data_IF_552994531498
#
_entry.id   IF_552994531498
#
_cell.length_a   1.000
_cell.length_b   1.000
_cell.length_c   1.000
_cell.angle_alpha   90.00
_cell.angle_beta   90.00
_cell.angle_gamma   90.00
#
_symmetry.space_group_name_H-M   'P 1'
#
loop_
_entity.id
_entity.type
_entity.pdbx_description
1 polymer ?
#
# COMPACT_ATOMS: atom_id res chain seq x y z
N UNK A 1 -19.39 -55.57 34.31
CA UNK A 1 -19.16 -54.17 34.58
C UNK A 1 -18.65 -53.13 34.68
N UNK A 2 -18.89 -52.33 33.04
CA UNK A 2 -17.58 -51.05 33.29
C UNK A 2 -17.76 -49.68 34.02
N UNK A 3 -16.46 -49.80 34.04
CA UNK A 3 -16.11 -48.58 34.92
C UNK A 3 -16.30 -46.91 34.31
N UNK A 4 -17.33 -46.17 34.69
CA UNK A 4 -17.89 -44.73 34.16
C UNK A 4 -16.86 -43.84 34.53
N UNK A 5 -16.16 -43.55 33.81
CA UNK A 5 -14.97 -41.99 34.44
C UNK A 5 -15.60 -40.75 34.16
N UNK A 6 -15.07 -40.53 35.07
CA UNK A 6 -16.47 -38.74 35.26
C UNK A 6 -15.41 -37.64 34.50
N UNK A 7 -15.99 -37.18 33.45
CA UNK A 7 -15.12 -35.98 32.79
C UNK A 7 -15.19 -34.63 33.73
N UNK A 8 -13.95 -34.11 33.68
CA UNK A 8 -13.49 -33.08 34.12
C UNK A 8 -14.29 -31.77 33.80
N UNK A 9 -15.08 -31.14 34.51
CA UNK A 9 -15.75 -30.06 33.73
C UNK A 9 -14.56 -29.02 34.14
N UNK A 10 -14.01 -27.97 33.07
CA UNK A 10 -12.83 -27.34 33.01
C UNK A 10 -13.72 -25.95 33.24
N UNK A 11 -14.40 -25.12 34.45
CA UNK A 11 -14.82 -24.13 34.22
C UNK A 11 -13.54 -22.73 33.77
N UNK A 12 -14.20 -22.51 32.73
CA UNK A 12 -12.89 -21.12 32.41
C UNK A 12 -13.69 -20.11 32.55
N UNK A 13 -13.04 -19.39 33.61
CA UNK A 13 -13.56 -18.50 34.06
C UNK A 13 -12.83 -16.91 33.19
N UNK A 14 -13.50 -16.41 32.13
CA UNK A 14 -12.46 -15.69 31.11
C UNK A 14 -13.08 -13.98 32.07
N UNK A 15 -12.18 -13.53 33.09
CA UNK A 15 -12.24 -12.60 33.05
C UNK A 15 -11.51 -11.41 32.64
N UNK A 16 -12.66 -10.76 31.49
CA UNK A 16 -12.75 -9.76 30.39
C UNK A 16 -12.04 -8.00 31.46
N UNK A 17 -10.80 -8.11 31.75
CA UNK A 17 -10.11 -6.68 32.08
C UNK A 17 -10.04 -5.37 30.88
N UNK A 18 -11.31 -4.73 30.42
CA UNK A 18 -11.42 -3.61 30.49
C UNK A 18 -10.39 -2.73 30.69
N UNK A 19 -8.50 -3.17 29.87
CA UNK A 19 -8.23 -1.73 30.14
C UNK A 19 -8.40 -0.23 29.75
N UNK A 20 -8.77 0.69 30.13
CA UNK A 20 -9.01 1.65 29.53
C UNK A 20 -7.64 2.21 29.35
N UNK A 21 -7.12 2.32 28.33
CA UNK A 21 -5.57 3.29 27.98
C UNK A 21 -5.91 4.78 27.22
N UNK A 22 -4.88 5.58 28.29
CA UNK A 22 -5.57 7.17 28.30
C UNK A 22 -4.28 7.72 27.57
N UNK A 23 -4.02 6.89 26.39
CA UNK A 23 -2.94 7.37 25.12
C UNK A 23 -3.41 7.76 24.10
N UNK A 24 -4.29 8.76 23.79
CA UNK A 24 -4.73 9.56 22.55
C UNK A 24 -3.55 11.13 22.65
N UNK A 25 -1.93 10.06 22.75
CA UNK A 25 -1.29 11.07 22.63
C UNK A 25 -1.49 11.69 20.98
N UNK A 26 -2.08 13.16 21.23
CA UNK A 26 -2.17 14.19 19.84
C UNK A 26 -1.14 14.50 19.50
N UNK A 27 -0.84 14.23 18.10
CA UNK A 27 0.52 13.93 17.26
C UNK A 27 0.79 15.47 16.76
N UNK A 28 0.86 16.56 17.87
CA UNK A 28 1.47 17.88 17.40
C UNK A 28 2.54 18.05 17.95
N UNK A 29 3.37 18.79 17.48
CA UNK A 29 4.90 19.41 18.19
C UNK A 29 6.32 18.11 17.56
N UNK A 30 6.61 18.23 16.12
CA UNK A 30 7.49 18.17 15.87
C UNK A 30 8.22 19.92 15.64
N UNK A 31 9.27 19.93 16.82
CA UNK A 31 10.22 20.80 16.87
C UNK A 31 11.28 20.88 15.50
N UNK A 32 11.58 21.98 15.16
CA UNK A 32 12.46 22.12 14.15
C UNK A 32 13.59 22.93 15.12
N UNK A 33 14.78 21.76 14.93
CA UNK A 33 15.78 21.93 16.06
C UNK A 33 17.12 21.18 15.09
N UNK A 34 17.42 21.48 13.62
CA UNK A 34 18.88 21.84 13.53
C UNK A 34 19.10 22.92 12.59
N UNK A 35 19.29 23.98 13.86
CA UNK A 35 20.78 24.84 13.48
C UNK A 35 21.41 24.33 13.56
N UNK A 36 22.95 25.44 12.79
CA UNK A 36 24.52 24.91 12.70
C UNK A 36 25.27 23.45 12.42
N UNK A 37 25.55 23.48 11.09
CA UNK A 37 27.40 23.07 11.04
C UNK A 37 27.57 24.33 9.92
N UNK A 38 28.39 25.97 9.85
CA UNK A 38 29.00 26.59 9.07
C UNK A 38 30.44 25.87 9.15
N UNK A 39 30.89 25.71 7.57
CA UNK A 39 32.13 26.01 7.17
C UNK A 39 32.36 25.48 6.00
N UNK A 40 32.46 26.02 5.20
CA UNK A 40 33.75 26.18 3.71
C UNK A 40 33.96 27.88 3.57
N UNK A 41 34.89 27.91 3.49
CA UNK A 41 35.80 29.25 3.76
C UNK A 41 36.77 29.04 2.00
N UNK A 42 35.85 29.49 1.04
CA UNK A 42 36.95 29.32 -0.02
C UNK A 42 37.12 30.69 -0.85
N UNK A 43 37.95 31.57 -0.33
CA UNK A 43 38.16 32.69 -0.66
C UNK A 43 39.13 32.35 -2.19
N UNK A 44 39.34 33.53 -3.34
CA UNK A 44 39.44 33.08 -4.42
C UNK A 44 39.19 34.47 -5.26
N UNK A 45 39.14 35.20 -5.00
CA UNK A 45 39.54 36.37 -6.25
C UNK A 45 40.22 36.27 -7.41
N UNK A 46 39.48 36.40 -8.65
CA UNK A 46 40.09 37.12 -9.54
C UNK A 46 38.73 37.37 -10.85
N UNK A 47 39.29 38.92 -10.68
CA UNK A 47 38.38 39.16 -12.18
C UNK A 47 38.69 39.14 -13.31
N UNK A 48 38.01 38.32 -14.81
CA UNK A 48 38.58 38.41 -15.80
C UNK A 48 37.06 38.11 -16.55
N UNK A 49 36.41 39.61 -16.80
CA UNK A 49 36.20 39.79 -18.66
C UNK A 49 34.42 39.05 -18.72
N UNK A 50 33.86 39.87 -19.25
CA UNK A 50 32.54 39.69 -19.32
C UNK A 50 32.37 38.86 -21.04
N UNK A 51 32.19 37.83 -21.08
CA UNK A 51 32.40 37.08 -22.32
C UNK A 51 30.58 36.76 -22.75
N UNK A 52 29.72 37.32 -24.00
CA UNK A 52 28.61 37.20 -24.05
C UNK A 52 28.49 35.31 -24.56
N UNK A 53 28.19 34.37 -23.63
CA UNK A 53 28.26 32.96 -24.50
C UNK A 53 27.14 32.46 -23.95
N UNK A 54 25.90 32.56 -25.43
CA UNK A 54 25.48 31.55 -25.51
C UNK A 54 24.13 31.26 -24.35
N UNK A 55 22.98 31.88 -24.45
CA UNK A 55 21.93 31.32 -23.51
C UNK A 55 21.33 29.69 -24.27
N UNK A 56 22.11 29.00 -23.37
CA UNK A 56 21.28 27.40 -23.98
C UNK A 56 21.56 26.92 -22.70
N UNK A 57 21.34 27.04 -21.70
CA UNK A 57 21.70 25.99 -20.73
C UNK A 57 20.90 24.70 -20.47
N UNK A 58 21.22 23.79 -20.44
CA UNK A 58 20.42 22.54 -20.75
C UNK A 58 19.47 22.53 -19.17
N UNK A 59 18.10 22.54 -19.43
CA UNK A 59 17.58 22.49 -18.17
C UNK A 59 18.00 20.70 -17.29
N UNK A 60 18.72 21.07 -16.37
CA UNK A 60 19.44 19.38 -15.80
C UNK A 60 17.90 19.49 -14.69
N UNK A 61 17.47 17.86 -15.42
CA UNK A 61 16.57 17.59 -14.61
C UNK A 61 17.19 16.86 -13.66
N UNK A 62 17.40 17.49 -12.29
CA UNK A 62 17.80 16.82 -11.17
C UNK A 62 17.20 15.80 -10.27
N UNK A 63 16.72 14.81 -11.07
CA UNK A 63 16.18 13.67 -10.60
C UNK A 63 16.86 13.06 -9.27
N UNK A 64 16.63 13.70 -7.76
CA UNK A 64 17.02 12.96 -6.86
C UNK A 64 17.30 11.82 -6.57
N UNK A 65 17.85 10.81 -6.75
CA UNK A 65 18.49 9.48 -7.03
C UNK A 65 18.63 9.15 -4.93
N UNK A 66 17.48 8.93 -4.34
CA UNK A 66 18.05 8.34 -3.27
C UNK A 66 19.73 8.00 -3.19
N UNK A 67 19.93 7.63 -2.19
CA UNK A 67 21.09 6.73 -2.34
C UNK A 67 20.77 5.31 -2.37
N UNK A 68 21.09 4.64 -2.87
CA UNK A 68 21.28 3.03 -3.12
C UNK A 68 21.44 2.58 -1.80
N UNK A 69 20.87 1.72 -1.43
CA UNK A 69 21.42 0.78 -0.42
C UNK A 69 22.25 -0.16 -0.86
N UNK A 70 23.44 -0.64 -0.78
CA UNK A 70 24.30 -1.66 -0.74
C UNK A 70 23.73 -2.95 -0.14
N UNK A 71 24.16 -4.32 -0.59
CA UNK A 71 23.90 -5.16 -0.59
C UNK A 71 24.01 -5.84 1.08
N UNK A 72 25.71 -4.98 1.41
CA UNK A 72 26.44 -5.12 2.74
C UNK A 72 25.36 -4.64 4.15
N UNK A 73 24.64 -3.16 3.34
CA UNK A 73 24.02 -2.18 4.22
C UNK A 73 22.22 -2.71 4.57
N UNK A 74 22.02 -3.82 3.31
CA UNK A 74 20.66 -4.69 3.36
C UNK A 74 20.78 -5.73 4.48
N UNK A 75 21.89 -6.40 4.59
CA UNK A 75 22.36 -7.30 5.51
C UNK A 75 22.41 -6.79 6.91
N UNK A 76 23.18 -5.85 7.00
CA UNK A 76 23.25 -5.63 8.28
C UNK A 76 21.46 -4.87 9.29
N UNK A 77 20.74 -4.34 8.40
CA UNK A 77 19.58 -3.96 8.53
C UNK A 77 18.74 -4.82 9.16
N UNK A 78 18.67 -6.20 8.04
CA UNK A 78 18.14 -7.38 8.04
C UNK A 78 18.55 -8.46 9.87
N UNK A 79 19.46 -8.33 9.58
CA UNK A 79 20.24 -9.03 11.05
C UNK A 79 20.47 -8.28 12.39
N UNK A 80 20.23 -6.67 12.37
CA UNK A 80 20.03 -6.05 13.30
C UNK A 80 18.40 -6.30 13.83
N UNK A 81 17.70 -6.34 12.96
CA UNK A 81 16.07 -6.12 13.05
C UNK A 81 15.37 -7.45 13.65
N UNK A 82 16.73 -8.83 13.29
CA UNK A 82 16.37 -9.97 14.16
C UNK A 82 16.96 -9.95 14.81
N UNK A 83 18.39 -9.40 15.89
CA UNK A 83 18.95 -8.88 17.13
C UNK A 83 17.54 -8.40 18.24
N UNK A 84 16.71 -7.42 17.24
CA UNK A 84 16.06 -7.09 18.30
C UNK A 84 14.82 -7.12 18.35
N UNK A 85 14.29 -8.46 17.92
CA UNK A 85 13.10 -8.84 17.51
C UNK A 85 12.04 -8.56 18.64
N UNK A 86 12.72 -8.52 19.67
CA UNK A 86 11.79 -8.56 21.26
C UNK A 86 11.10 -7.07 21.31
N UNK A 87 11.49 -6.09 20.58
CA UNK A 87 11.77 -4.38 20.57
C UNK A 87 9.85 -4.31 19.71
N UNK A 88 9.41 -3.31 20.27
CA UNK A 88 8.18 -2.98 19.37
C UNK A 88 8.45 -1.53 19.19
N UNK A 89 7.76 -0.97 18.16
CA UNK A 89 7.47 0.75 17.61
C UNK A 89 8.94 1.54 17.45
N UNK A 90 8.99 2.12 18.24
CA UNK A 90 9.90 3.31 17.97
C UNK A 90 11.61 2.93 18.60
N UNK A 91 11.59 2.66 19.37
CA UNK A 91 12.49 1.97 20.14
C UNK A 91 13.46 0.91 19.56
N UNK A 92 12.77 0.09 19.03
CA UNK A 92 12.84 -1.01 17.83
C UNK A 92 13.94 -0.71 16.82
N UNK A 93 13.37 0.89 16.13
CA UNK A 93 13.93 1.00 15.21
C UNK A 93 15.07 1.92 14.90
N UNK A 94 15.43 2.54 16.66
CA UNK A 94 16.34 3.56 17.55
C UNK A 94 17.95 2.50 17.33
N UNK A 95 17.40 1.00 17.95
CA UNK A 95 18.55 0.31 17.88
C UNK A 95 18.81 -0.65 16.98
N UNK A 96 18.33 -0.53 15.94
CA UNK A 96 18.36 -1.01 14.27
C UNK A 96 19.33 0.27 13.61
N UNK A 97 19.03 1.03 14.14
CA UNK A 97 19.84 2.48 13.36
C UNK A 97 20.91 2.82 14.03
N UNK A 98 21.35 2.45 15.40
CA UNK A 98 22.48 2.36 15.83
C UNK A 98 23.25 1.19 15.10
N UNK A 99 22.91 -0.09 14.53
CA UNK A 99 23.36 -0.44 14.13
C UNK A 99 24.08 -0.37 12.66
N UNK A 100 23.19 -0.23 11.83
CA UNK A 100 23.52 0.28 10.30
C UNK A 100 24.34 1.61 10.34
N UNK A 101 24.30 2.43 11.36
CA UNK A 101 24.86 3.28 11.74
C UNK A 101 26.28 3.12 11.07
N UNK A 102 27.01 1.90 11.69
CA UNK A 102 28.18 1.71 11.16
C UNK A 102 28.92 1.21 9.95
N UNK A 103 27.88 1.12 9.06
CA UNK A 103 28.38 0.51 7.99
C UNK A 103 27.20 1.73 6.61
N UNK A 104 26.79 2.57 7.66
CA UNK A 104 25.81 3.57 6.97
C UNK A 104 25.25 4.77 7.72
N UNK A 105 26.44 5.50 8.24
CA UNK A 105 26.47 6.78 9.01
C UNK A 105 25.05 8.15 8.76
N UNK A 106 24.46 8.08 7.69
CA UNK A 106 23.46 8.49 7.30
C UNK A 106 21.91 8.00 7.83
N UNK A 107 22.45 7.02 8.32
CA UNK A 107 21.18 5.84 8.64
C UNK A 107 20.32 6.94 9.86
N UNK A 108 19.16 7.11 9.68
CA UNK A 108 17.97 7.59 10.58
C UNK A 108 16.87 6.28 11.16
N UNK A 109 16.32 6.13 12.15
CA UNK A 109 15.25 5.17 12.63
C UNK A 109 14.32 4.96 11.43
N UNK A 110 13.90 6.58 11.24
CA UNK A 110 13.02 5.93 9.69
C UNK A 110 13.14 6.11 8.77
N UNK A 111 14.52 6.05 8.14
CA UNK A 111 15.05 5.42 6.55
C UNK A 111 15.48 4.18 6.97
N UNK A 112 15.49 3.07 8.12
CA UNK A 112 15.42 2.11 8.23
C UNK A 112 14.65 1.49 7.68
N UNK A 113 13.18 1.95 8.93
CA UNK A 113 12.13 1.50 9.13
C UNK A 113 11.11 1.13 7.50
N UNK A 114 11.16 2.69 6.55
CA UNK A 114 10.80 2.67 5.57
C UNK A 114 11.52 1.34 4.60
N UNK A 115 13.13 1.18 4.74
CA UNK A 115 13.85 0.54 3.62
C UNK A 115 13.51 -0.77 4.03
N UNK A 116 13.10 -1.46 5.39
CA UNK A 116 12.66 -2.77 5.81
C UNK A 116 11.43 -3.22 5.51
N UNK A 117 10.60 -2.17 5.28
CA UNK A 117 8.98 -2.09 4.90
C UNK A 117 9.06 -2.51 3.59
N UNK A 118 9.75 -1.58 2.40
CA UNK A 118 9.64 -2.35 1.31
C UNK A 118 10.54 -3.38 1.07
N UNK A 119 11.39 -3.61 1.29
CA UNK A 119 12.09 -5.13 1.08
C UNK A 119 11.87 -6.26 1.60
N UNK A 120 10.65 -6.15 2.54
CA UNK A 120 9.83 -7.15 2.91
C UNK A 120 8.23 -7.20 2.37
N UNK A 121 7.85 -5.95 1.54
CA UNK A 121 7.06 -6.15 0.83
C UNK A 121 7.39 -6.72 -0.53
N UNK A 122 8.62 -6.24 -0.94
CA UNK A 122 9.26 -6.86 -2.17
C UNK A 122 9.15 -8.86 -2.12
N UNK A 123 9.84 -8.97 -1.00
CA UNK A 123 10.09 -10.56 -0.46
C UNK A 123 8.67 -10.95 -0.70
N UNK A 124 7.90 -10.60 -0.77
CA UNK A 124 6.25 -10.97 -0.21
C UNK A 124 5.83 -11.43 -2.09
N UNK A 125 5.90 -10.04 -2.45
CA UNK A 125 5.18 -10.11 -3.82
C UNK A 125 6.34 -11.58 -4.65
N UNK A 126 7.63 -11.54 -4.30
CA UNK A 126 8.57 -12.69 -5.30
C UNK A 126 8.17 -13.61 -4.46
N UNK A 127 7.83 -14.03 -3.25
CA UNK A 127 7.40 -15.70 -3.07
C UNK A 127 5.95 -15.72 -3.44
N UNK A 128 5.21 -14.86 -3.59
CA UNK A 128 4.01 -15.07 -4.03
C UNK A 128 4.20 -15.50 -5.62
N UNK A 129 4.83 -14.84 -6.63
CA UNK A 129 4.90 -15.14 -7.73
C UNK A 129 5.70 -16.44 -8.11
N UNK A 130 6.64 -16.87 -7.55
CA UNK A 130 6.91 -18.13 -7.33
C UNK A 130 5.80 -19.28 -6.70
N UNK A 131 5.43 -18.90 -5.86
CA UNK A 131 4.09 -20.34 -5.62
C UNK A 131 2.73 -20.31 -6.69
N UNK A 132 2.80 -18.85 -7.49
CA UNK A 132 1.84 -18.94 -8.79
C UNK A 132 2.69 -19.75 -9.63
N UNK A 133 3.89 -19.92 -9.63
CA UNK A 133 4.43 -20.50 -10.96
C UNK A 133 4.41 -21.65 -10.76
N UNK A 134 4.85 -22.56 -9.60
CA UNK A 134 4.87 -23.31 -8.72
C UNK A 134 3.69 -24.26 -9.02
N UNK A 135 2.34 -23.47 -8.74
CA UNK A 135 1.19 -24.15 -9.13
C UNK A 135 0.81 -24.26 -10.51
N UNK A 136 1.14 -23.03 -11.26
CA UNK A 136 1.14 -23.52 -13.13
C UNK A 136 1.52 -24.58 -13.19
N UNK A 137 2.76 -25.10 -12.67
CA UNK A 137 3.88 -26.26 -13.33
C UNK A 137 2.92 -27.45 -12.55
N UNK A 138 2.66 -27.62 -11.50
CA UNK A 138 2.06 -28.62 -10.96
C UNK A 138 0.47 -29.15 -11.80
N UNK A 139 -0.24 -27.99 -11.97
CA UNK A 139 -1.30 -28.25 -13.32
C UNK A 139 -0.71 -28.40 -14.74
N UNK A 140 0.73 -27.84 -15.38
CA UNK A 140 0.82 -28.69 -16.55
C UNK A 140 1.38 -29.86 -16.75
N UNK A 141 2.01 -30.14 -15.79
CA UNK A 141 2.62 -31.88 -15.07
C UNK A 141 1.47 -32.86 -15.04
N UNK A 142 -0.03 -32.63 -14.35
CA UNK A 142 -1.01 -32.89 -14.38
C UNK A 142 -2.21 -33.01 -15.31
N UNK A 143 -1.66 -32.49 -16.48
CA UNK A 143 -2.64 -32.52 -17.88
C UNK A 143 -1.91 -33.19 -18.57
N UNK A 144 -0.59 -33.21 -18.29
CA UNK A 144 0.28 -34.19 -19.40
C UNK A 144 -0.13 -35.60 -18.42
N UNK A 145 0.12 -35.90 -17.36
CA UNK A 145 -0.29 -37.25 -17.33
C UNK A 145 -1.05 -37.93 -17.38
N UNK A 146 -2.51 -37.15 -17.15
CA UNK A 146 -4.08 -37.65 -17.18
C UNK A 146 -3.94 -38.02 -19.45
N UNK A 147 -3.52 -37.08 -20.03
CA UNK A 147 -3.02 -37.39 -21.47
C UNK A 147 -2.73 -38.81 -21.66
N UNK A 148 -1.40 -39.42 -20.98
CA UNK A 148 -1.25 -40.13 -21.01
C UNK A 148 -2.31 -41.25 -20.40
N UNK A 149 -2.48 -41.26 -19.25
CA UNK A 149 -3.34 -42.19 -18.66
C UNK A 149 -4.55 -42.85 -20.23
N UNK A 150 -5.34 -41.50 -20.81
CA UNK A 150 -6.11 -41.86 -21.70
C UNK A 150 -5.71 -42.70 -22.53
N UNK A 151 -4.49 -42.74 -23.49
CA UNK A 151 -3.73 -43.34 -23.82
C UNK A 151 -3.60 -44.58 -24.04
N UNK A 152 -2.82 -44.78 -22.61
CA UNK A 152 -2.87 -46.37 -21.85
C UNK A 152 -4.05 -47.25 -22.15
N UNK A 153 -5.33 -46.64 -21.53
CA UNK A 153 -6.48 -47.27 -21.96
C UNK A 153 -7.21 -47.88 -22.95
N UNK A 154 -6.69 -46.95 -23.76
CA UNK A 154 -7.59 -47.31 -24.78
C UNK A 154 -6.33 -48.38 -25.77
N UNK A 155 -5.38 -49.14 -25.00
CA UNK A 155 -4.66 -50.06 -25.44
C UNK A 155 -4.88 -51.60 -24.59
N UNK A 156 -5.69 -51.76 -23.83
CA UNK A 156 -6.32 -52.78 -23.04
C UNK A 156 -7.50 -53.19 -22.92
N UNK A 157 -8.62 -52.25 -23.68
CA UNK A 157 -9.73 -53.00 -24.21
C UNK A 157 -9.82 -54.16 -25.06
N UNK A 158 -9.72 -55.04 -24.46
CA UNK A 158 -10.27 -56.32 -25.07
C UNK A 158 -10.16 -57.45 -23.96
N UNK A 159 -11.58 -57.44 -23.71
CA UNK A 159 -12.05 -58.69 -22.25
C UNK A 159 -12.49 -57.91 -21.52
N UNK A 160 -13.54 -57.34 -21.28
CA UNK A 160 -14.59 -58.44 -20.23
C UNK A 160 -15.30 -57.20 -19.58
N UNK A 161 -16.81 -57.41 -18.97
CA UNK A 161 -17.36 -56.81 -18.51
C UNK A 161 -18.79 -55.54 -18.73
N UNK A 162 -19.59 -55.76 -19.15
CA UNK A 162 -20.55 -54.50 -19.82
C UNK A 162 -21.28 -53.75 -18.75
N UNK A 163 -21.33 -54.82 -17.65
CA UNK A 163 -22.20 -53.78 -16.13
C UNK A 163 -21.64 -52.88 -14.94
N UNK A 164 -20.59 -52.60 -15.48
CA UNK A 164 -20.02 -51.03 -15.09
C UNK A 164 -19.96 -49.91 -15.78
N UNK A 165 -20.12 -49.86 -17.03
CA UNK A 165 -20.36 -48.59 -17.91
C UNK A 165 -21.90 -47.33 -17.43
N UNK A 166 -22.79 -47.93 -17.31
CA UNK A 166 -24.00 -47.15 -16.80
C UNK A 166 -23.75 -46.26 -15.35
N UNK A 167 -22.78 -46.73 -14.80
CA UNK A 167 -22.20 -46.11 -13.38
C UNK A 167 -21.48 -44.90 -13.22
N UNK A 168 -20.93 -44.76 -13.94
CA UNK A 168 -19.64 -43.67 -14.46
C UNK A 168 -20.38 -42.46 -15.32
N UNK A 169 -21.08 -43.05 -16.13
CA UNK A 169 -21.83 -41.98 -17.23
C UNK A 169 -22.61 -41.21 -16.60
N UNK A 170 -23.11 -41.05 -15.54
CA UNK A 170 -23.82 -40.20 -14.59
C UNK A 170 -23.01 -39.50 -13.40
N UNK A 171 -21.79 -40.18 -13.20
CA UNK A 171 -20.57 -39.20 -12.59
C UNK A 171 -20.28 -38.31 -13.74
N UNK A 172 -20.33 -38.25 -14.79
CA UNK A 172 -19.13 -37.59 -15.94
C UNK A 172 -20.32 -36.36 -16.15
N UNK A 173 -21.55 -36.80 -16.59
CA UNK A 173 -22.95 -35.97 -16.64
C UNK A 173 -22.80 -34.71 -15.26
N UNK A 174 -22.18 -35.18 -14.00
CA UNK A 174 -22.53 -34.29 -12.92
C UNK A 174 -21.60 -32.95 -12.50
N UNK A 175 -20.27 -33.87 -13.42
CA UNK A 175 -18.87 -32.64 -13.53
C UNK A 175 -18.76 -32.04 -14.38
N UNK A 176 -19.52 -31.89 -15.43
CA UNK A 176 -19.74 -30.91 -16.61
C UNK A 176 -20.48 -29.58 -16.39
N UNK A 177 -21.30 -29.68 -15.07
CA UNK A 177 -22.03 -28.94 -14.99
C UNK A 177 -21.91 -27.34 -14.18
N UNK A 178 -20.59 -27.61 -14.38
CA UNK A 178 -19.69 -26.89 -13.43
C UNK A 178 -18.71 -25.78 -14.26
N UNK A 179 -18.71 -26.39 -15.77
CA UNK A 179 -17.63 -25.96 -16.40
C UNK A 179 -18.17 -24.35 -17.58
N UNK A 180 -19.76 -24.33 -16.94
CA UNK A 180 -20.01 -23.25 -17.93
C UNK A 180 -20.41 -22.21 -17.77
N UNK A 181 -19.26 -21.89 -16.41
CA UNK A 181 -19.58 -20.62 -16.42
C UNK A 181 -17.94 -20.04 -16.66
N UNK A 182 -17.89 -20.16 -18.06
CA UNK A 182 -16.70 -19.04 -19.10
C UNK A 182 -17.65 -17.42 -19.18
N UNK A 183 -17.69 -17.15 -18.20
CA UNK A 183 -18.40 -15.41 -18.50
C UNK A 183 -17.06 -14.99 -18.36
N UNK A 184 -16.30 -15.06 -19.80
CA UNK A 184 -14.74 -14.13 -19.95
C UNK A 184 -14.76 -12.52 -18.86
N UNK A 185 -13.92 -12.90 -18.04
CA UNK A 185 -13.62 -12.07 -17.26
C UNK A 185 -14.00 -10.37 -17.80
N UNK A 186 -14.82 -10.17 -17.88
CA UNK A 186 -15.37 -8.52 -18.60
C UNK A 186 -14.03 -8.01 -18.57
N UNK A 187 -13.59 -7.72 -19.53
CA UNK A 187 -12.23 -7.18 -19.69
C UNK A 187 -12.20 -5.70 -19.03
N UNK A 188 -12.08 -5.29 -17.88
CA UNK A 188 -12.13 -3.76 -17.14
C UNK A 188 -11.64 -3.14 -17.96
N UNK A 189 -12.49 -2.17 -18.38
CA UNK A 189 -12.54 -1.08 -19.09
C UNK A 189 -11.77 -0.20 -18.60
N UNK A 190 -10.50 0.13 -19.22
CA UNK A 190 -9.54 0.70 -18.81
C UNK A 190 -10.02 2.00 -18.76
N UNK A 191 -10.67 1.96 -17.58
CA UNK A 191 -11.17 3.48 -16.86
C UNK A 191 -10.07 4.76 -17.35
N UNK A 192 -10.56 5.71 -17.98
CA UNK A 192 -9.67 6.59 -19.19
C UNK A 192 -8.23 7.27 -17.78
N UNK A 193 -7.50 6.74 -18.24
CA UNK A 193 -5.98 7.70 -17.65
C UNK A 193 -7.07 8.46 -16.96
N UNK A 194 -6.87 8.64 -15.91
CA UNK A 194 -7.43 10.06 -15.22
C UNK A 194 -6.10 11.20 -15.02
N UNK A 195 -6.43 11.97 -15.85
CA UNK A 195 -5.00 12.87 -16.22
C UNK A 195 -5.04 13.75 -14.47
N UNK A 196 -3.65 13.47 -14.16
CA UNK A 196 -3.65 14.45 -13.35
C UNK A 196 -3.71 16.18 -13.27
N UNK A 197 -4.79 16.33 -13.52
CA UNK A 197 -5.23 17.62 -14.20
C UNK A 197 -5.05 18.48 -12.47
N UNK A 198 -4.63 19.55 -12.86
CA UNK A 198 -4.38 20.39 -11.65
C UNK A 198 -5.93 21.05 -11.00
N UNK A 199 -6.14 21.07 -10.45
CA UNK A 199 -7.30 21.90 -9.69
C UNK A 199 -7.19 23.81 -9.95
N UNK A 200 -8.04 24.13 -11.18
CA UNK A 200 -8.23 25.49 -10.97
C UNK A 200 -8.89 26.05 -9.82
N UNK A 201 -9.27 27.50 -10.12
CA UNK A 201 -10.04 28.43 -9.41
C UNK A 201 -11.68 27.96 -9.58
N UNK A 202 -11.71 27.83 -10.94
CA UNK A 202 -12.91 27.48 -11.40
C UNK A 202 -13.85 26.50 -11.19
N UNK A 203 -12.73 25.06 -11.30
CA UNK A 203 -12.95 23.72 -10.27
C UNK A 203 -13.38 23.88 -8.84
N UNK A 204 -12.48 24.72 -8.27
CA UNK A 204 -12.90 25.04 -6.58
C UNK A 204 -14.49 25.64 -6.68
N UNK A 205 -14.53 26.44 -7.55
CA UNK A 205 -16.06 27.58 -6.86
C UNK A 205 -17.08 26.79 -8.07
N UNK A 206 -16.87 25.67 -8.87
CA UNK A 206 -18.40 24.83 -8.98
C UNK A 206 -17.80 24.05 -8.58
N UNK A 207 -17.28 23.23 -8.09
CA UNK A 207 -17.43 22.02 -6.63
C UNK A 207 -17.84 22.82 -5.46
N UNK A 208 -17.98 23.77 -5.02
CA UNK A 208 -18.60 24.32 -4.07
C UNK A 208 -19.97 23.98 -3.86
N UNK A 209 -20.34 24.87 -5.27
CA UNK A 209 -22.03 25.10 -5.68
C UNK A 209 -22.14 23.79 -5.49
N UNK A 210 -22.36 22.51 -6.92
CA UNK A 210 -22.87 21.36 -6.42
C UNK A 210 -22.29 20.62 -5.12
N UNK A 211 -21.77 21.19 -4.65
CA UNK A 211 -21.80 20.45 -2.95
C UNK A 211 -22.84 21.24 -2.14
N UNK A 212 -22.93 22.48 -2.44
CA UNK A 212 -24.16 23.23 -1.63
C UNK A 212 -25.72 22.45 -2.53
N UNK A 213 -25.84 22.56 -3.73
CA UNK A 213 -27.29 22.14 -4.51
C UNK A 213 -27.28 20.49 -3.83
N UNK A 214 -26.16 19.57 -3.86
CA UNK A 214 -26.64 18.36 -3.30
C UNK A 214 -27.09 18.11 -2.76
N UNK A 215 -28.44 17.81 -1.81
CA UNK A 215 -29.03 17.41 -1.00
C UNK A 215 -28.66 15.77 0.06
N UNK A 216 -27.46 15.14 -0.98
CA UNK A 216 -27.35 13.25 -0.44
C UNK A 216 -26.07 13.46 0.92
N UNK A 217 -25.90 12.93 1.25
CA UNK A 217 -25.09 12.72 2.53
C UNK A 217 -24.28 11.05 1.66
N UNK A 218 -22.74 11.03 2.70
CA UNK A 218 -22.19 10.17 2.66
C UNK A 218 -21.52 9.92 1.03
N UNK A 219 -21.64 8.52 0.41
CA UNK A 219 -21.13 8.21 -0.55
C UNK A 219 -21.66 8.60 -1.81
N UNK A 220 -22.44 8.45 -1.83
CA UNK A 220 -23.47 8.94 -2.86
C UNK A 220 -23.35 10.32 -3.36
N UNK A 221 -23.84 11.34 -2.16
CA UNK A 221 -23.47 12.28 -2.76
C UNK A 221 -21.61 12.78 -3.44
N UNK A 222 -20.49 11.99 -3.54
CA UNK A 222 -19.61 12.36 -4.10
C UNK A 222 -19.82 11.63 -5.80
N UNK A 223 -20.77 10.89 -6.03
CA UNK A 223 -21.09 10.35 -6.97
C UNK A 223 -21.62 11.00 -8.01
N UNK A 224 -22.58 11.76 -7.42
CA UNK A 224 -23.51 13.16 -8.04
C UNK A 224 -22.48 14.09 -8.16
N UNK A 225 -21.91 14.66 -6.96
CA UNK A 225 -20.94 15.46 -7.39
C UNK A 225 -19.95 15.34 -8.67
N UNK A 226 -19.43 14.00 -9.05
CA UNK A 226 -18.29 13.78 -10.12
C UNK A 226 -19.28 13.77 -11.15
N UNK A 227 -20.76 13.52 -11.20
CA UNK A 227 -20.74 13.38 -12.48
C UNK A 227 -21.62 14.86 -12.77
N UNK A 228 -21.96 15.77 -12.17
CA UNK A 228 -22.04 16.89 -12.64
C UNK A 228 -20.63 17.99 -12.68
N UNK A 229 -19.47 17.18 -12.08
CA UNK A 229 -18.63 17.67 -12.31
C UNK A 229 -17.61 17.25 -14.10
N UNK A 230 -18.04 15.88 -14.08
CA UNK A 230 -17.52 15.47 -15.53
C UNK A 230 -16.15 15.04 -15.55
N UNK A 231 -14.89 16.03 -15.78
CA UNK A 231 -13.78 15.03 -15.53
C UNK A 231 -12.95 14.81 -13.95
N UNK A 232 -13.81 14.66 -13.14
CA UNK A 232 -13.18 14.16 -11.86
C UNK A 232 -13.51 13.18 -11.08
N UNK A 233 -13.22 12.14 -10.44
CA UNK A 233 -13.49 11.20 -9.80
C UNK A 233 -14.22 11.72 -8.15
N UNK A 234 -15.28 10.55 -7.90
CA UNK A 234 -16.10 10.90 -6.91
C UNK A 234 -14.66 11.42 -5.70
N UNK A 235 -13.70 10.36 -5.38
CA UNK A 235 -12.21 10.03 -4.36
C UNK A 235 -11.91 11.60 -4.92
N UNK A 236 -11.29 12.57 -6.24
CA UNK A 236 -10.66 13.63 -6.24
C UNK A 236 -11.42 14.58 -5.79
N UNK A 237 -12.90 14.26 -5.59
CA UNK A 237 -13.93 15.87 -5.52
C UNK A 237 -14.11 15.71 -3.87
N UNK A 238 -14.34 14.61 -3.14
CA UNK A 238 -14.14 14.25 -1.98
C UNK A 238 -12.72 14.77 -1.06
N UNK A 239 -11.44 14.28 -1.94
CA UNK A 239 -10.15 14.93 -1.32
C UNK A 239 -10.32 16.63 -1.04
N UNK A 240 -10.17 17.04 -2.40
CA UNK A 240 -10.69 18.20 -2.61
C UNK A 240 -11.03 19.70 -1.57
N UNK A 241 -12.53 18.88 -1.48
CA UNK A 241 -13.81 19.31 -0.76
C UNK A 241 -13.37 19.30 0.94
N UNK A 242 -12.68 18.12 1.32
CA UNK A 242 -11.82 18.30 2.53
C UNK A 242 -10.94 19.41 3.00
N UNK A 243 -9.85 19.35 1.51
CA UNK A 243 -8.85 20.44 1.50
C UNK A 243 -9.10 22.08 1.71
N UNK A 244 -10.76 22.34 1.23
CA UNK A 244 -11.09 23.38 1.24
C UNK A 244 -11.49 23.78 2.24
N UNK A 245 -12.37 23.05 3.05
CA UNK A 245 -12.96 23.25 4.42
C UNK A 245 -11.79 22.91 5.84
N UNK A 246 -11.11 22.20 5.02
CA UNK A 246 -9.47 22.88 5.93
C UNK A 246 -9.11 24.41 6.30
N UNK A 247 -8.99 24.89 4.84
CA UNK A 247 -8.65 25.96 4.51
C UNK A 247 -9.75 27.35 5.16
N UNK A 248 -10.86 27.32 5.05
CA UNK A 248 -11.87 27.71 5.48
C UNK A 248 -12.10 28.37 6.93
N UNK A 249 -11.75 26.72 8.01
CA UNK A 249 -11.72 26.98 9.23
C UNK A 249 -10.32 27.52 9.73
N UNK A 250 -9.26 27.50 9.28
CA UNK A 250 -8.26 28.09 9.15
C UNK A 250 -8.26 30.05 9.11
N UNK A 251 -9.72 30.24 8.33
CA UNK A 251 -9.28 31.87 8.25
C UNK A 251 -10.17 32.15 9.10
N UNK A 252 -11.39 31.39 9.42
CA UNK A 252 -11.88 32.11 10.54
C UNK A 252 -11.36 32.03 12.11
N UNK A 253 -10.62 31.28 12.32
CA UNK A 253 -9.55 31.37 13.36
C UNK A 253 -9.03 32.11 13.61
N UNK A 254 -8.47 32.84 12.18
CA UNK A 254 -7.61 34.66 12.20
C UNK A 254 -8.44 35.80 12.66
N UNK A 255 -9.35 35.43 11.91
CA UNK A 255 -10.35 36.71 12.39
C UNK A 255 -10.81 37.23 13.65
N UNK A 256 -10.90 36.01 14.56
CA UNK A 256 -11.17 36.07 16.00
C UNK A 256 -10.77 37.19 16.80
N UNK A 257 -9.16 37.04 16.90
CA UNK A 257 -7.93 37.95 17.73
C UNK A 257 -7.56 38.88 17.24
N UNK A 258 -8.19 39.78 15.82
CA UNK A 258 -8.15 41.09 15.62
C UNK A 258 -9.12 42.23 16.47
N UNK A 259 -10.31 41.25 16.69
CA UNK A 259 -11.12 42.44 17.25
C UNK A 259 -11.36 42.52 18.77
N UNK A 260 -10.27 42.16 19.50
CA UNK A 260 -9.77 42.93 20.99
C UNK A 260 -9.30 44.03 21.04
N UNK A 261 -8.52 44.43 20.41
CA UNK A 261 -7.66 45.50 19.96
C UNK A 261 -7.53 47.12 19.57
N UNK A 262 -8.66 47.78 20.10
CA UNK A 262 -8.91 49.22 20.48
C UNK A 262 -10.11 49.41 21.57
N UNK A 263 -9.67 49.64 22.41
CA UNK A 263 -10.25 50.89 23.28
C UNK A 263 -8.93 51.15 24.16
N UNK A 264 -8.55 52.57 24.02
CA UNK A 264 -7.30 53.58 25.04
C UNK A 264 -7.60 54.60 24.38
#
# INVERSE_FOLDING_TARGET
MNPIFPIPQFSVSFSMQITNDPRRLTYDNYIDLTSESQNNSITGVDSTEPTQETKNSPKVQWKYMSPQWSKEQIQVLLEAKAQFANLRGAELWENVALKVKVVRPDATPQTCRIKYNRITKDQRETNKKVMQEEETAILGLTLLKNSHIQETELLSQDQTNETTKQTLKRKIEKMSAINNSNETPLKRQKTPVTSREMWTHEDAKKLKEIVVKTNKVGKERWIEVSQNMGNKTPKQCRVKWQSIKKSLETETSSKSTTSSITLS
#
